data_IF_025488214806
#
_entry.id   IF_025488214806
#
_cell.length_a   1.000
_cell.length_b   1.000
_cell.length_c   1.000
_cell.angle_alpha   90.00
_cell.angle_beta   90.00
_cell.angle_gamma   90.00
#
_symmetry.space_group_name_H-M   'P 1'
#
loop_
_entity.id
_entity.type
_entity.pdbx_description
1 polymer ?
#
# COMPACT_ATOMS: atom_id res chain seq x y z
N UNK A 1 9.23 -19.96 -15.93
CA UNK A 1 9.58 -19.13 -15.73
C UNK A 1 9.95 -19.09 -14.02
N UNK A 2 10.96 -19.14 -13.36
CA UNK A 2 11.02 -19.06 -12.12
C UNK A 2 10.43 -18.67 -10.93
N UNK A 3 9.38 -19.17 -10.05
CA UNK A 3 8.49 -19.00 -9.08
C UNK A 3 9.16 -17.92 -8.02
N UNK A 4 10.47 -17.37 -8.13
CA UNK A 4 10.69 -16.21 -7.40
C UNK A 4 10.61 -14.90 -8.34
N UNK A 5 11.04 -15.42 -10.06
CA UNK A 5 11.02 -13.89 -10.44
C UNK A 5 9.35 -13.43 -11.05
N UNK A 6 8.32 -14.64 -10.68
CA UNK A 6 6.98 -14.49 -10.82
C UNK A 6 6.66 -13.72 -9.70
N UNK A 7 7.14 -14.10 -8.43
CA UNK A 7 6.61 -12.92 -7.19
C UNK A 7 7.13 -12.10 -7.14
N UNK A 8 8.30 -11.28 -7.82
CA UNK A 8 8.84 -9.75 -7.71
C UNK A 8 8.03 -9.13 -8.90
N UNK A 9 7.53 -9.82 -10.39
CA UNK A 9 6.71 -9.25 -10.94
C UNK A 9 5.38 -9.04 -10.84
N UNK A 10 4.79 -10.23 -9.87
CA UNK A 10 3.88 -10.05 -9.19
C UNK A 10 3.41 -8.62 -8.07
N UNK A 11 4.51 -8.31 -6.92
CA UNK A 11 4.53 -7.12 -6.17
C UNK A 11 4.71 -6.13 -6.94
N UNK A 12 5.15 -5.84 -8.09
CA UNK A 12 5.45 -4.90 -8.87
C UNK A 12 4.06 -4.54 -9.52
N UNK A 13 3.78 -5.85 -10.43
CA UNK A 13 2.05 -5.26 -10.82
C UNK A 13 1.17 -4.63 -9.93
N UNK A 14 0.97 -5.29 -9.06
CA UNK A 14 0.17 -5.02 -7.98
C UNK A 14 0.67 -3.65 -6.89
N UNK A 15 1.63 -3.08 -7.34
CA UNK A 15 1.76 -2.13 -6.65
C UNK A 15 1.75 -1.01 -7.58
N UNK A 16 1.57 -1.48 -8.48
CA UNK A 16 1.33 -0.60 -9.69
C UNK A 16 -0.38 -0.07 -9.69
N UNK A 17 -1.12 -1.14 -9.66
CA UNK A 17 -2.07 -1.13 -10.22
C UNK A 17 -3.16 -1.08 -9.20
N UNK A 18 -2.58 -1.07 -7.63
CA UNK A 18 -3.01 -0.07 -6.31
C UNK A 18 -2.71 1.13 -6.09
N UNK A 19 -1.24 1.42 -6.47
CA UNK A 19 -0.98 3.00 -6.43
C UNK A 19 -2.07 3.96 -7.51
N UNK A 20 -2.24 3.49 -8.57
CA UNK A 20 -3.59 4.24 -9.43
C UNK A 20 -4.78 3.76 -8.68
N UNK A 21 -5.39 2.77 -8.04
CA UNK A 21 -6.83 2.72 -7.86
C UNK A 21 -6.58 3.63 -6.59
N UNK A 22 -6.18 3.42 -5.93
CA UNK A 22 -6.40 4.30 -4.64
C UNK A 22 -6.11 5.81 -4.99
N UNK A 23 -4.92 6.28 -5.73
CA UNK A 23 -4.69 7.17 -6.45
C UNK A 23 -6.05 8.18 -6.98
N UNK A 24 -6.85 7.13 -7.87
CA UNK A 24 -7.83 8.12 -8.32
C UNK A 24 -8.84 8.77 -7.05
N UNK A 25 -9.44 7.79 -5.67
CA UNK A 25 -10.11 8.74 -4.75
C UNK A 25 -9.03 9.16 -4.11
N UNK A 26 -7.45 9.42 -3.76
CA UNK A 26 -6.81 10.03 -3.64
C UNK A 26 -7.14 11.43 -3.76
N UNK A 27 -7.44 11.42 -5.77
CA UNK A 27 -7.92 12.91 -6.28
C UNK A 27 -8.77 13.30 -5.84
N UNK A 28 -9.90 12.30 -5.73
CA UNK A 28 -11.26 12.77 -5.73
C UNK A 28 -11.76 13.23 -4.00
N UNK A 29 -10.87 12.96 -3.01
CA UNK A 29 -10.78 14.08 -2.14
C UNK A 29 -10.12 14.94 -1.88
N UNK A 30 -8.85 15.25 -2.62
CA UNK A 30 -8.27 16.52 -2.70
C UNK A 30 -9.35 17.10 -3.62
N UNK A 31 -10.02 17.07 -4.83
CA UNK A 31 -11.28 17.88 -5.59
C UNK A 31 -11.98 17.94 -3.62
N UNK A 32 -12.80 17.40 -3.14
CA UNK A 32 -13.81 17.51 -2.93
C UNK A 32 -13.10 18.70 -1.34
N UNK A 33 -12.25 18.00 -0.88
CA UNK A 33 -11.77 19.01 0.36
C UNK A 33 -10.90 20.11 0.53
N UNK A 34 -10.11 20.59 -0.95
CA UNK A 34 -9.03 21.47 -1.37
C UNK A 34 -9.83 22.18 -1.91
N UNK A 35 -10.35 21.39 -3.39
CA UNK A 35 -10.70 22.88 -4.66
C UNK A 35 -11.75 23.19 -4.52
N UNK A 36 -12.74 22.25 -4.18
CA UNK A 36 -13.80 22.72 -4.23
C UNK A 36 -14.63 22.55 -2.69
N UNK A 37 -13.89 23.11 -1.96
CA UNK A 37 -14.75 22.78 -0.48
C UNK A 37 -15.59 23.52 -0.51
N UNK A 38 -16.43 23.02 0.36
CA UNK A 38 -17.77 23.42 1.32
C UNK A 38 -17.73 23.86 2.79
N UNK A 39 -16.31 24.26 2.91
CA UNK A 39 -15.74 24.85 4.10
C UNK A 39 -15.04 24.15 4.10
N UNK A 40 -13.88 25.12 5.97
CA UNK A 40 -12.12 24.38 5.84
C UNK A 40 -12.89 23.11 6.56
N UNK A 41 -11.51 22.00 5.67
CA UNK A 41 -11.51 20.86 6.29
C UNK A 41 -11.44 20.75 7.45
N UNK A 42 -11.88 19.95 8.07
CA UNK A 42 -11.55 19.43 9.40
C UNK A 42 -10.07 18.73 9.74
N UNK A 43 -9.52 19.15 10.79
CA UNK A 43 -8.11 18.23 10.91
C UNK A 43 -7.84 17.15 10.98
N UNK A 44 -9.49 16.17 11.19
CA UNK A 44 -9.23 14.92 11.15
C UNK A 44 -9.00 14.34 9.48
N UNK A 45 -9.39 15.51 8.69
CA UNK A 45 -9.40 15.04 7.29
C UNK A 45 -8.40 15.25 6.57
N UNK A 46 -7.41 16.51 7.27
CA UNK A 46 -6.22 16.46 6.68
C UNK A 46 -5.15 15.13 7.51
N UNK A 47 -5.02 15.03 8.18
CA UNK A 47 -5.10 13.83 8.59
C UNK A 47 -4.80 12.45 7.84
N UNK A 48 -6.31 12.29 7.83
CA UNK A 48 -6.53 11.03 6.62
C UNK A 48 -5.89 11.26 5.00
N UNK A 49 -5.87 12.71 4.86
CA UNK A 49 -5.25 12.75 3.38
C UNK A 49 -3.91 12.65 3.53
N UNK A 50 -3.15 13.07 4.79
CA UNK A 50 -1.66 13.02 4.65
C UNK A 50 -1.31 11.37 5.09
N UNK A 51 -1.99 10.70 5.28
CA UNK A 51 -1.92 8.71 5.19
C UNK A 51 -2.20 8.49 4.52
N UNK A 52 -3.31 8.56 3.62
CA UNK A 52 -3.65 8.38 2.17
C UNK A 52 -2.32 8.88 1.41
N UNK A 53 -1.99 9.68 1.28
CA UNK A 53 -0.71 10.26 0.71
C UNK A 53 0.34 9.56 0.86
N UNK A 54 0.92 9.34 2.32
CA UNK A 54 1.68 8.14 2.77
C UNK A 54 2.00 6.98 2.02
N UNK A 55 0.66 6.51 1.98
CA UNK A 55 0.35 5.49 1.70
C UNK A 55 0.78 4.59 0.12
N UNK A 56 0.13 5.82 -0.94
CA UNK A 56 0.87 6.13 -2.14
C UNK A 56 2.11 6.13 -2.22
N UNK A 57 2.64 7.14 -2.18
CA UNK A 57 4.31 7.58 -1.37
C UNK A 57 4.56 5.65 -1.42
N UNK A 58 4.40 4.96 -0.33
CA UNK A 58 4.98 3.68 -0.38
C UNK A 58 4.70 2.79 -1.54
N UNK A 59 3.92 2.80 -2.27
CA UNK A 59 3.57 1.48 -3.27
C UNK A 59 4.96 2.74 -4.49
N UNK A 60 5.25 3.67 -4.50
CA UNK A 60 6.42 4.32 -5.55
C UNK A 60 7.66 3.64 -5.04
N UNK A 61 8.52 3.50 -3.60
CA UNK A 61 8.97 2.71 -2.91
C UNK A 61 9.25 1.39 -3.17
N UNK A 62 8.19 1.01 -2.81
CA UNK A 62 8.41 -0.98 -2.93
C UNK A 62 9.06 -1.09 -4.61
N UNK A 63 9.40 -0.33 -5.23
CA UNK A 63 9.59 -0.02 -6.22
C UNK A 63 10.81 -0.33 -6.56
N UNK A 64 12.06 0.40 -6.08
CA UNK A 64 12.72 0.44 -6.12
C UNK A 64 14.16 0.30 -4.52
N UNK A 65 12.61 -0.02 -3.20
CA UNK A 65 13.57 -0.42 -2.33
C UNK A 65 12.70 -1.36 -1.61
N UNK A 66 12.21 -2.41 -2.28
CA UNK A 66 11.03 -3.64 -2.01
C UNK A 66 10.83 -3.60 -0.41
N UNK A 67 11.84 -4.04 0.29
CA UNK A 67 12.10 -3.72 1.90
C UNK A 67 10.86 -3.21 2.72
N UNK A 68 11.84 -1.76 2.11
CA UNK A 68 11.20 -0.41 2.83
C UNK A 68 9.60 -0.23 2.56
N UNK A 69 9.68 -0.32 1.10
CA UNK A 69 8.20 0.22 0.46
C UNK A 69 7.03 -0.88 0.90
N UNK A 70 7.53 -2.35 1.21
CA UNK A 70 6.38 -3.43 2.28
C UNK A 70 5.85 -2.92 3.41
N UNK A 71 7.26 -2.58 4.22
CA UNK A 71 6.89 -1.91 6.07
C UNK A 71 6.09 -1.06 5.71
N UNK A 72 6.30 0.07 5.18
CA UNK A 72 5.46 1.30 4.83
C UNK A 72 4.31 0.99 4.31
N UNK A 73 4.08 0.26 3.19
CA UNK A 73 2.65 0.12 2.88
C UNK A 73 1.76 -0.84 4.09
N UNK A 74 2.22 -1.25 4.81
CA UNK A 74 2.02 -2.03 5.62
C UNK A 74 1.17 -1.50 7.24
N UNK A 75 2.77 -0.44 7.29
CA UNK A 75 2.09 0.74 8.06
C UNK A 75 0.84 1.73 8.08
N UNK A 76 0.79 2.19 6.70
CA UNK A 76 -0.21 3.21 5.94
C UNK A 76 -1.07 2.94 5.94
N UNK A 77 -1.40 1.45 5.56
CA UNK A 77 -2.97 0.51 5.00
C UNK A 77 -3.73 0.54 6.34
N UNK A 78 -2.52 0.47 7.42
CA UNK A 78 -3.23 -0.43 8.69
C UNK A 78 -3.75 1.39 9.38
N UNK A 79 -3.31 2.05 9.22
CA UNK A 79 -3.34 3.63 9.78
C UNK A 79 -4.05 4.33 8.98
N UNK A 80 -4.48 4.41 7.68
CA UNK A 80 -5.39 4.69 6.89
C UNK A 80 -7.13 4.65 6.75
N UNK A 81 -7.31 3.63 6.94
CA UNK A 81 -8.44 2.22 6.74
C UNK A 81 -8.62 1.80 8.03
N UNK A 82 -8.26 1.19 8.58
CA UNK A 82 -8.39 0.99 9.88
C UNK A 82 -9.69 1.84 10.87
N UNK A 83 -9.11 3.23 11.02
CA UNK A 83 -9.57 4.05 11.85
C UNK A 83 -11.24 4.81 10.90
N UNK A 84 -11.16 4.66 9.92
CA UNK A 84 -12.04 5.15 9.02
C UNK A 84 -13.27 4.31 8.67
N UNK A 85 -12.69 3.28 8.61
CA UNK A 85 -13.98 1.85 7.83
C UNK A 85 -14.28 1.19 8.71
N UNK A 86 -13.44 1.24 10.15
CA UNK A 86 -14.31 -0.02 11.01
C UNK A 86 -14.13 -1.00 10.23
N UNK A 87 -14.87 -2.22 10.37
CA UNK A 87 -14.72 -3.50 9.68
C UNK A 87 -14.34 -3.71 8.46
N UNK A 88 -15.01 -2.85 7.79
CA UNK A 88 -15.09 -2.82 6.31
C UNK A 88 -13.18 -2.12 6.53
N UNK A 89 -13.14 -1.66 7.14
CA UNK A 89 -11.24 -1.35 6.59
C UNK A 89 -10.18 -2.13 6.54
N UNK A 90 -10.86 -3.52 7.43
CA UNK A 90 -9.91 -4.64 7.41
C UNK A 90 -9.70 -5.22 6.30
N UNK A 91 -10.92 -5.59 4.95
CA UNK A 91 -10.45 -5.55 3.80
C UNK A 91 -9.64 -4.69 3.26
N UNK A 92 -10.11 -3.32 3.32
CA UNK A 92 -9.42 -2.32 2.41
C UNK A 92 -7.63 -2.65 2.51
N UNK A 93 -7.81 -2.91 4.23
CA UNK A 93 -6.10 -3.04 4.24
C UNK A 93 -5.89 -4.20 3.86
N UNK A 94 -6.42 -5.10 3.71
CA UNK A 94 -5.78 -6.62 3.37
C UNK A 94 -5.59 -6.36 1.49
N UNK A 95 -6.41 -5.55 0.72
CA UNK A 95 -6.47 -5.74 -0.13
C UNK A 95 -4.72 -4.49 -0.75
N UNK A 96 -4.82 -3.47 0.19
CA UNK A 96 -3.67 -2.64 0.54
C UNK A 96 -2.34 -3.22 0.25
N UNK A 97 -2.39 -4.30 1.41
CA UNK A 97 -1.32 -5.30 1.85
C UNK A 97 -0.69 -5.97 0.57
N UNK A 98 -1.72 -6.38 -0.08
CA UNK A 98 -0.84 -7.09 -1.35
C UNK A 98 0.52 -7.43 -1.96
N UNK A 99 0.66 -5.98 -2.14
CA UNK A 99 2.31 -6.27 -2.78
C UNK A 99 3.05 -6.57 -1.56
N UNK A 100 2.89 -6.12 -0.38
CA UNK A 100 3.45 -6.30 0.83
C UNK A 100 3.62 -7.72 1.32
N UNK A 101 2.14 -8.53 0.95
CA UNK A 101 2.87 -9.94 1.26
C UNK A 101 3.00 -10.35 0.04
N UNK A 102 2.96 -10.66 -1.35
CA UNK A 102 4.01 -11.11 -2.14
C UNK A 102 5.32 -10.59 -1.75
N UNK A 103 5.68 -9.67 -1.65
CA UNK A 103 7.03 -9.48 -1.35
C UNK A 103 8.05 -9.99 0.13
N UNK A 104 7.22 -10.81 1.20
CA UNK A 104 6.87 -11.31 2.21
C UNK A 104 7.52 -12.94 1.59
N UNK A 105 5.98 -13.42 0.78
CA UNK A 105 6.22 -14.54 0.42
C UNK A 105 7.81 -15.20 -0.57
N UNK A 106 8.13 -14.04 -1.31
CA UNK A 106 9.33 -14.03 -2.46
C UNK A 106 10.34 -14.82 -1.22
N UNK A 107 10.74 -13.51 -0.14
CA UNK A 107 11.59 -13.44 0.44
C UNK A 107 11.29 -14.88 1.60
N UNK A 108 10.71 -15.19 1.79
CA UNK A 108 10.43 -16.64 2.85
C UNK A 108 11.06 -17.74 1.82
N UNK A 109 10.34 -17.90 0.48
CA UNK A 109 11.03 -18.47 -0.26
C UNK A 109 12.08 -18.94 -0.71
N UNK A 110 13.19 -17.42 -0.64
CA UNK A 110 14.24 -17.46 -0.72
C UNK A 110 15.45 -17.63 0.57
N UNK A 111 14.70 -17.31 1.33
CA UNK A 111 15.31 -17.99 2.71
C UNK A 111 15.23 -19.62 2.89
N UNK A 112 13.65 -20.26 2.38
CA UNK A 112 13.74 -21.44 2.90
C UNK A 112 15.15 -22.37 1.71
N UNK A 113 14.92 -22.25 0.53
CA UNK A 113 16.26 -22.43 -0.16
C UNK A 113 17.71 -22.89 0.18
N UNK A 114 17.68 -21.24 0.75
CA UNK A 114 19.08 -21.46 1.60
C UNK A 114 19.51 -22.12 2.69
N UNK A 115 18.35 -22.32 3.06
CA UNK A 115 18.60 -23.39 5.12
C UNK A 115 18.72 -24.80 4.11
N UNK A 116 18.48 -25.43 3.02
CA UNK A 116 18.43 -26.20 2.08
C UNK A 116 19.46 -26.75 1.89
N UNK A 117 19.95 -25.82 1.50
CA UNK A 117 21.49 -26.12 0.71
C UNK A 117 23.11 -25.82 1.48
N UNK A 118 22.67 -25.66 2.81
CA UNK A 118 23.66 -25.47 4.08
C UNK A 118 24.01 -26.99 4.99
#
# INVERSE_FOLDING_TARGET
MNLERILRWSTIMTAIILFFFWGSFFVDHFIEWYVQPSGYPPMYVTMSMLAHGFLLVSYIIILWKPKIGAILIAFASILYFLPLLGFSGIVFTLVALTPSLLYLAKTLLVKHKLDQNS
#
